data_IF_163636641203
#
_entry.id   IF_163636641203
#
_cell.length_a   1.000
_cell.length_b   1.000
_cell.length_c   1.000
_cell.angle_alpha   90.00
_cell.angle_beta   90.00
_cell.angle_gamma   90.00
#
_symmetry.space_group_name_H-M   'P 1'
#
loop_
_entity.id
_entity.type
_entity.pdbx_description
1 polymer ?
#
# COMPACT_ATOMS: atom_id res chain seq x y z
N UNK A 1 -6.71 -15.69 -6.65
CA UNK A 1 -7.18 -14.85 -5.52
C UNK A 1 -8.59 -13.80 -5.64
N UNK A 2 -9.53 -13.86 -5.41
CA UNK A 2 -10.75 -12.75 -5.75
C UNK A 2 -10.52 -11.85 -5.08
N UNK A 3 -10.78 -10.41 -5.93
CA UNK A 3 -10.13 -9.33 -5.53
C UNK A 3 -11.32 -9.03 -3.96
N UNK A 4 -12.69 -9.62 -3.30
CA UNK A 4 -13.16 -9.68 -2.73
C UNK A 4 -12.10 -9.69 -1.14
N UNK A 5 -11.17 -11.31 -1.79
CA UNK A 5 -10.40 -12.05 -1.00
C UNK A 5 -9.40 -10.78 -0.74
N UNK A 6 -8.77 -10.41 -1.36
CA UNK A 6 -7.44 -9.63 -1.31
C UNK A 6 -8.19 -8.25 -0.94
N UNK A 7 -9.44 -7.55 -0.78
CA UNK A 7 -9.79 -6.38 -0.03
C UNK A 7 -9.81 -6.77 1.64
N UNK A 8 -10.35 -8.06 1.57
CA UNK A 8 -10.60 -8.76 3.09
C UNK A 8 -9.02 -9.05 3.53
N UNK A 9 -8.32 -9.37 2.71
CA UNK A 9 -7.10 -9.42 3.50
C UNK A 9 -6.37 -8.01 3.79
N UNK A 10 -6.44 -7.46 2.64
CA UNK A 10 -6.11 -5.39 3.25
C UNK A 10 -4.64 -5.33 3.55
N UNK A 11 -4.94 -4.56 4.34
CA UNK A 11 -3.55 -4.44 5.48
C UNK A 11 -2.92 -5.27 6.01
N UNK A 12 -3.55 -6.23 6.60
CA UNK A 12 -3.34 -7.68 6.94
C UNK A 12 -2.18 -8.77 6.14
N UNK A 13 -2.21 -8.31 5.01
CA UNK A 13 -1.91 -9.26 3.84
C UNK A 13 -0.29 -8.97 4.25
N UNK A 14 0.18 -10.32 3.87
CA UNK A 14 1.44 -10.43 4.18
C UNK A 14 2.36 -11.25 2.65
N UNK A 15 3.37 -10.46 1.95
CA UNK A 15 3.93 -10.90 0.99
C UNK A 15 5.31 -11.77 1.59
N UNK A 16 5.66 -12.75 0.87
CA UNK A 16 6.87 -13.21 1.22
C UNK A 16 7.47 -13.31 0.56
N UNK A 17 9.23 -13.02 0.60
CA UNK A 17 10.02 -13.03 -0.50
C UNK A 17 11.24 -14.04 0.45
N UNK A 18 12.28 -14.65 -0.62
CA UNK A 18 13.12 -15.41 -0.24
C UNK A 18 14.66 -14.72 -0.37
N UNK A 19 15.32 -14.27 0.11
CA UNK A 19 17.05 -13.62 0.24
C UNK A 19 17.77 -14.25 1.15
N UNK A 20 18.77 -14.69 0.04
CA UNK A 20 19.83 -15.32 0.81
C UNK A 20 19.70 -16.76 1.42
N UNK A 21 18.28 -17.18 0.96
CA UNK A 21 17.82 -18.74 1.49
C UNK A 21 17.14 -18.75 2.78
N UNK A 22 16.62 -17.31 3.45
CA UNK A 22 16.24 -16.97 4.15
C UNK A 22 14.52 -16.18 3.86
N UNK A 23 13.47 -17.26 4.39
CA UNK A 23 12.39 -16.18 4.20
C UNK A 23 12.02 -15.02 4.93
N UNK A 24 11.51 -13.90 3.80
CA UNK A 24 10.95 -12.74 5.08
C UNK A 24 9.99 -12.23 4.50
N UNK A 25 8.71 -11.58 5.20
CA UNK A 25 7.75 -11.26 5.26
C UNK A 25 7.96 -9.50 4.89
N UNK A 26 6.66 -9.68 3.96
CA UNK A 26 6.41 -7.88 3.23
C UNK A 26 5.06 -7.49 3.82
N UNK A 27 5.02 -6.40 4.75
CA UNK A 27 3.68 -5.90 4.88
C UNK A 27 3.36 -4.83 4.46
N UNK A 28 1.95 -4.82 4.32
CA UNK A 28 1.82 -3.06 3.21
C UNK A 28 2.04 -1.98 3.88
N UNK A 29 2.68 -1.22 3.68
CA UNK A 29 2.95 0.37 4.29
C UNK A 29 1.80 0.65 3.80
N UNK A 30 1.28 1.85 5.01
CA UNK A 30 -0.04 3.03 4.86
C UNK A 30 0.78 4.21 4.41
N UNK A 31 -0.43 5.45 4.36
CA UNK A 31 0.33 6.34 4.37
C UNK A 31 1.18 7.27 5.56
N UNK A 32 0.85 6.77 6.57
CA UNK A 32 1.64 6.97 8.09
C UNK A 32 3.39 6.74 7.85
N UNK A 33 3.54 5.54 7.06
CA UNK A 33 4.94 4.73 7.08
C UNK A 33 5.53 5.35 6.35
N UNK A 34 4.88 6.12 5.09
CA UNK A 34 5.37 6.68 3.97
C UNK A 34 6.52 8.07 4.94
N UNK A 35 5.03 8.87 5.34
CA UNK A 35 5.53 10.24 5.52
C UNK A 35 6.71 10.11 6.87
N UNK A 36 6.75 9.13 7.65
CA UNK A 36 7.71 8.53 8.64
C UNK A 36 8.98 8.42 7.91
N UNK A 37 8.63 7.54 6.86
CA UNK A 37 10.15 7.27 5.78
C UNK A 37 10.72 8.44 5.43
N UNK A 38 10.01 9.51 4.53
CA UNK A 38 10.01 10.40 4.40
C UNK A 38 10.83 11.44 5.18
N UNK A 39 10.21 11.99 6.23
CA UNK A 39 10.75 12.00 7.45
C UNK A 39 11.99 12.23 7.88
N UNK A 40 12.13 10.94 8.03
CA UNK A 40 13.88 10.20 8.04
C UNK A 40 14.45 10.09 7.23
N UNK A 41 14.20 10.27 5.87
CA UNK A 41 15.50 10.73 5.15
C UNK A 41 15.58 12.13 4.89
N UNK A 42 14.94 13.14 4.90
CA UNK A 42 15.34 14.25 5.39
C UNK A 42 16.14 14.42 6.66
N UNK A 43 15.65 13.76 7.86
CA UNK A 43 16.77 14.09 8.60
C UNK A 43 17.85 13.35 8.48
N UNK A 44 18.11 12.69 7.81
CA UNK A 44 19.34 11.45 7.52
C UNK A 44 20.03 12.73 6.54
N UNK A 45 19.51 13.45 5.66
CA UNK A 45 20.05 14.45 5.01
C UNK A 45 20.83 15.47 5.73
N UNK A 46 19.93 16.09 7.06
CA UNK A 46 19.94 17.32 7.52
C UNK A 46 21.29 16.79 8.61
N UNK A 47 20.96 15.58 8.97
CA UNK A 47 22.84 15.47 10.08
C UNK A 47 23.91 15.02 9.00
N UNK A 48 24.05 14.97 8.12
CA UNK A 48 24.82 14.93 7.02
C UNK A 48 25.21 16.18 6.53
N UNK A 49 24.34 16.57 6.12
CA UNK A 49 25.01 18.51 6.20
C UNK A 49 24.98 17.96 4.42
N UNK A 50 23.55 17.24 3.87
CA UNK A 50 23.61 17.52 2.35
C UNK A 50 22.31 18.42 2.02
N UNK A 51 22.62 18.85 1.25
CA UNK A 51 21.33 20.16 0.90
C UNK A 51 20.54 18.84 -0.65
N UNK A 52 18.99 19.33 -0.22
CA UNK A 52 18.28 18.20 -1.35
C UNK A 52 18.08 19.37 -2.33
N UNK A 53 18.76 18.88 -3.34
CA UNK A 53 18.91 19.48 -4.98
C UNK A 53 18.77 18.47 -5.94
N UNK A 54 18.82 18.89 -7.12
CA UNK A 54 18.70 17.58 -8.35
C UNK A 54 19.84 16.90 -8.38
N UNK A 55 21.04 17.32 -7.64
CA UNK A 55 22.12 16.49 -7.85
C UNK A 55 22.09 15.66 -6.66
N UNK A 56 21.67 15.28 -6.01
CA UNK A 56 21.33 14.87 -4.29
C UNK A 56 19.76 14.44 -4.87
N UNK A 57 18.94 14.72 -5.33
CA UNK A 57 17.40 13.69 -5.80
C UNK A 57 17.84 12.08 -5.70
N UNK A 58 18.72 11.47 -6.41
CA UNK A 58 18.43 10.10 -6.55
C UNK A 58 19.19 9.49 -5.06
N UNK A 59 19.73 9.89 -4.38
CA UNK A 59 20.81 9.89 -3.23
C UNK A 59 19.48 9.41 -2.00
N UNK A 60 18.32 10.37 -2.49
CA UNK A 60 17.19 11.16 -1.35
C UNK A 60 16.52 9.71 -1.54
N UNK A 61 15.88 9.71 -3.08
CA UNK A 61 15.03 8.40 -2.97
C UNK A 61 16.04 7.08 -2.71
N UNK A 62 16.89 6.67 -3.21
CA UNK A 62 17.79 6.14 -2.44
C UNK A 62 18.15 5.61 -0.82
N UNK A 63 17.39 6.58 0.18
CA UNK A 63 17.74 6.54 1.16
C UNK A 63 16.15 6.44 1.90
N UNK A 64 15.44 7.02 1.27
CA UNK A 64 14.21 7.15 1.60
C UNK A 64 13.45 5.18 1.15
N UNK A 65 13.95 5.41 -0.16
CA UNK A 65 13.86 2.85 0.18
C UNK A 65 14.22 2.62 0.71
N UNK A 66 15.99 2.79 1.73
CA UNK A 66 16.30 2.14 2.78
C UNK A 66 15.17 2.21 3.72
N UNK A 67 14.69 3.04 4.51
CA UNK A 67 13.77 3.65 5.27
C UNK A 67 12.51 3.07 5.59
N UNK A 68 11.93 2.73 3.90
CA UNK A 68 10.42 2.21 3.65
C UNK A 68 11.08 0.77 3.74
N UNK A 69 12.09 0.40 3.27
CA UNK A 69 12.14 -1.20 3.63
C UNK A 69 12.35 -1.72 5.30
N UNK A 70 13.44 -0.82 6.08
CA UNK A 70 12.85 -1.15 7.81
C UNK A 70 11.80 -1.29 8.08
N UNK A 71 10.87 -0.45 7.44
CA UNK A 71 9.61 -0.73 7.48
C UNK A 71 8.47 -2.27 7.23
N UNK A 72 8.74 -2.10 6.25
CA UNK A 72 8.15 -3.32 5.50
C UNK A 72 8.35 -4.71 5.74
N UNK A 73 9.87 -5.18 6.09
CA UNK A 73 10.35 -6.28 6.04
C UNK A 73 10.33 -6.26 7.59
N UNK A 74 9.40 -7.41 7.57
CA UNK A 74 8.95 -8.28 8.65
C UNK A 74 9.52 -9.70 8.87
N UNK A 75 9.50 -10.27 10.19
CA UNK A 75 9.17 -12.14 10.45
C UNK A 75 8.17 -12.26 9.81
N UNK A 76 7.94 -13.18 9.11
CA UNK A 76 6.86 -13.91 8.78
C UNK A 76 6.07 -14.59 9.91
N UNK A 77 6.54 -15.16 11.07
CA UNK A 77 5.74 -15.68 12.16
C UNK A 77 5.34 -14.53 13.32
N UNK A 78 6.21 -13.85 13.49
CA UNK A 78 5.98 -12.63 14.49
C UNK A 78 5.27 -11.30 14.24
N UNK A 79 5.58 -11.09 12.73
CA UNK A 79 5.29 -9.71 12.05
C UNK A 79 5.65 -8.36 12.45
N UNK A 80 6.99 -8.92 13.02
CA UNK A 80 7.46 -7.54 13.74
C UNK A 80 8.79 -7.46 13.01
N UNK A 81 9.06 -6.31 13.11
CA UNK A 81 10.45 -5.61 12.06
C UNK A 81 11.86 -6.71 12.02
N UNK A 82 12.56 -6.96 10.87
CA UNK A 82 13.49 -7.79 11.18
C UNK A 82 14.89 -7.07 11.35
N UNK A 83 14.35 -5.64 10.74
CA UNK A 83 15.21 -4.74 11.33
C UNK A 83 15.01 -3.95 12.56
N UNK A 84 16.09 -3.96 13.43
CA UNK A 84 15.72 -3.20 14.95
C UNK A 84 16.22 -1.51 14.54
N UNK A 85 16.82 -1.05 13.60
CA UNK A 85 17.23 0.41 12.87
C UNK A 85 17.57 0.48 11.32
N UNK A 86 17.31 1.14 11.00
CA UNK A 86 17.38 1.70 9.85
C UNK A 86 19.24 1.54 9.07
N UNK A 87 19.89 2.15 10.25
CA UNK A 87 20.94 1.29 9.85
C UNK A 87 21.82 0.34 10.14
N UNK A 88 20.70 -0.65 10.34
CA UNK A 88 20.99 -2.45 10.15
C UNK A 88 20.58 -2.86 8.86
N UNK A 89 19.78 -1.79 7.90
CA UNK A 89 19.07 -2.21 6.35
C UNK A 89 20.61 -1.34 5.57
N UNK A 90 20.92 -0.55 6.09
CA UNK A 90 22.34 -0.14 5.44
C UNK A 90 23.65 -1.31 5.54
N UNK A 91 23.89 -1.83 6.80
CA UNK A 91 24.56 -2.71 7.62
C UNK A 91 24.45 -4.15 6.68
N UNK A 92 23.41 -4.55 6.64
CA UNK A 92 23.22 -6.33 6.11
C UNK A 92 23.11 -6.75 4.58
N UNK A 93 22.10 -5.38 4.39
CA UNK A 93 21.47 -5.71 2.73
C UNK A 93 22.86 -4.82 2.02
N UNK A 94 22.93 -5.68 0.89
CA UNK A 94 23.56 -5.09 -0.10
C UNK A 94 22.69 -4.46 -1.10
N UNK A 95 23.59 -3.94 -1.97
CA UNK A 95 22.49 -2.86 -2.86
C UNK A 95 21.30 -3.71 -3.82
N UNK A 96 22.17 -4.87 -4.38
CA UNK A 96 21.09 -5.63 -4.95
C UNK A 96 19.97 -6.19 -4.21
N UNK A 97 20.77 -6.49 -3.29
CA UNK A 97 19.38 -6.99 -1.92
C UNK A 97 18.05 -6.58 -1.83
N UNK A 98 18.56 -4.84 -1.39
CA UNK A 98 17.80 -3.28 -1.37
C UNK A 98 16.89 -3.34 -2.66
N UNK A 99 17.58 -3.90 -4.13
CA UNK A 99 16.41 -3.45 -5.12
C UNK A 99 15.38 -4.70 -5.67
N UNK A 100 16.22 -5.85 -4.93
CA UNK A 100 15.29 -7.01 -5.08
C UNK A 100 14.12 -7.03 -3.91
N UNK A 101 14.45 -6.63 -2.74
CA UNK A 101 13.31 -6.25 -1.96
C UNK A 101 12.21 -5.17 -2.42
N UNK A 102 12.70 -4.18 -2.95
CA UNK A 102 11.87 -3.15 -3.43
C UNK A 102 11.17 -3.57 -4.46
N UNK A 103 11.33 -4.23 -5.12
CA UNK A 103 10.84 -4.80 -6.59
C UNK A 103 9.64 -5.36 -5.99
N UNK A 104 10.34 -6.80 -5.27
CA UNK A 104 9.26 -7.86 -4.65
C UNK A 104 7.90 -6.97 -3.69
N UNK A 105 8.69 -6.05 -3.07
CA UNK A 105 7.67 -5.17 -2.31
C UNK A 105 6.53 -4.76 -3.48
N UNK A 106 7.27 -4.08 -4.53
CA UNK A 106 6.01 -3.15 -5.61
C UNK A 106 5.09 -4.20 -5.85
N UNK A 107 5.38 -5.56 -5.99
CA UNK A 107 4.49 -6.58 -6.73
C UNK A 107 3.49 -7.15 -5.90
N UNK A 108 4.15 -7.22 -4.98
CA UNK A 108 2.93 -7.02 -3.43
C UNK A 108 2.43 -6.65 -2.99
N UNK A 109 2.55 -4.95 -2.90
CA UNK A 109 1.44 -4.07 -3.24
C UNK A 109 0.50 -3.64 -4.16
N UNK A 110 0.77 -4.13 -5.56
CA UNK A 110 0.30 -3.85 -6.64
C UNK A 110 -0.83 -5.02 -6.38
N UNK A 111 -0.60 -6.38 -5.71
CA UNK A 111 -1.70 -7.38 -5.90
C UNK A 111 -2.59 -6.61 -4.53
N UNK A 112 -1.94 -6.29 -3.67
CA UNK A 112 -2.95 -6.10 -2.20
C UNK A 112 -3.40 -4.64 -1.60
N UNK A 113 -2.82 -3.60 -2.71
CA UNK A 113 -3.75 -2.66 -2.66
C UNK A 113 -4.10 -1.68 -4.28
N UNK A 114 -5.22 -2.31 -3.69
CA UNK A 114 -6.24 -1.87 -5.20
C UNK A 114 -6.34 -0.18 -5.92
N UNK A 115 -5.43 -0.19 -6.29
CA UNK A 115 -5.25 1.21 -7.14
C UNK A 115 -5.98 1.63 -8.33
N UNK A 116 -6.41 2.33 -9.06
CA UNK A 116 -6.99 3.04 -9.98
C UNK A 116 -6.47 2.32 -11.51
N UNK A 117 -5.07 1.90 -11.15
CA UNK A 117 -3.81 1.38 -12.37
C UNK A 117 -4.26 -0.47 -12.22
N UNK A 118 -5.12 -1.45 -11.08
CA UNK A 118 -4.94 -2.46 -10.97
C UNK A 118 -6.22 -3.05 -10.91
N UNK A 119 -7.44 -1.98 -11.27
CA UNK A 119 -8.92 -2.71 -10.80
C UNK A 119 -9.26 -2.69 -12.17
N UNK A 120 -10.18 -3.85 -12.60
CA UNK A 120 -10.57 -3.76 -14.28
C UNK A 120 -12.17 -3.70 -13.28
N UNK A 121 -13.05 -3.29 -14.64
CA UNK A 121 -14.38 -2.29 -14.63
C UNK A 121 -15.44 -3.56 -13.79
N UNK A 122 -14.79 -5.16 -14.45
CA UNK A 122 -15.56 -6.17 -14.11
C UNK A 122 -15.56 -6.26 -12.31
N UNK A 123 -14.29 -6.30 -12.11
CA UNK A 123 -14.02 -5.92 -11.08
C UNK A 123 -14.55 -5.15 -9.50
N UNK A 124 -14.79 -3.78 -10.06
CA UNK A 124 -15.69 -2.66 -9.80
C UNK A 124 -16.90 -3.33 -9.76
N UNK A 125 -17.21 -3.85 -10.65
CA UNK A 125 -19.22 -3.89 -10.84
C UNK A 125 -19.41 -5.12 -9.64
N UNK A 126 -18.17 -6.36 -9.39
CA UNK A 126 -18.47 -7.20 -8.53
C UNK A 126 -18.49 -6.61 -7.26
N UNK A 127 -17.41 -5.63 -6.92
CA UNK A 127 -17.04 -4.93 -5.61
C UNK A 127 -18.51 -3.97 -5.14
N UNK A 128 -19.11 -3.23 -6.42
CA UNK A 128 -20.33 -2.52 -6.16
C UNK A 128 -21.69 -2.84 -5.48
N UNK A 129 -21.98 -4.37 -6.34
CA UNK A 129 -22.99 -5.60 -6.26
C UNK A 129 -22.82 -5.69 -4.23
N UNK A 130 -21.23 -6.20 -3.92
CA UNK A 130 -20.89 -6.40 -2.61
C UNK A 130 -21.54 -5.12 -2.20
N UNK A 131 -21.02 -4.30 -2.05
CA UNK A 131 -21.69 -3.22 -0.97
C UNK A 131 -22.82 -2.76 -0.79
N UNK A 132 -23.45 -2.77 -1.88
CA UNK A 132 -25.29 -2.65 -1.85
C UNK A 132 -25.44 -4.10 -0.99
N UNK A 133 -25.16 -4.90 -1.06
CA UNK A 133 -25.86 -6.25 -0.26
C UNK A 133 -25.32 -6.16 1.32
N UNK A 134 -24.04 -5.75 1.34
CA UNK A 134 -23.19 -5.78 2.63
C UNK A 134 -22.82 -4.24 2.95
N UNK A 135 -23.18 -2.99 3.04
CA UNK A 135 -22.69 -2.13 3.22
C UNK A 135 -21.69 -1.85 4.70
N UNK A 136 -21.84 -2.70 6.07
CA UNK A 136 -20.76 -2.90 6.38
C UNK A 136 -19.46 -3.63 6.14
N UNK A 137 -19.19 -3.54 4.70
CA UNK A 137 -17.61 -4.42 4.35
C UNK A 137 -16.58 -3.71 4.89
N UNK A 138 -16.09 -4.21 5.77
CA UNK A 138 -15.14 -3.61 6.89
C UNK A 138 -13.75 -3.10 6.18
N UNK A 139 -13.97 -2.65 4.89
CA UNK A 139 -12.55 -2.56 4.53
C UNK A 139 -12.46 -1.86 3.46
N UNK A 140 -13.86 -1.07 3.10
CA UNK A 140 -13.82 0.30 1.78
C UNK A 140 -12.54 1.15 1.99
N UNK A 141 -12.33 1.09 3.27
CA UNK A 141 -11.27 2.09 3.42
C UNK A 141 -9.32 2.14 3.03
N UNK A 142 -9.41 0.60 2.25
CA UNK A 142 -8.27 0.34 1.76
C UNK A 142 -8.32 0.09 -0.10
N UNK A 143 -9.16 0.30 -0.69
CA UNK A 143 -9.26 1.18 -1.92
C UNK A 143 -8.92 2.49 -1.77
N UNK A 144 -7.66 2.41 -3.05
CA UNK A 144 -7.76 3.94 -3.09
C UNK A 144 -8.49 4.71 -3.18
N UNK A 145 -8.45 6.38 -2.66
CA UNK A 145 -9.39 7.37 -3.16
C UNK A 145 -10.06 7.95 -4.68
N UNK A 146 -9.62 7.24 -5.17
CA UNK A 146 -10.23 7.37 -6.61
C UNK A 146 -11.21 6.23 -6.72
N UNK A 147 -11.31 5.44 -6.10
CA UNK A 147 -11.98 4.56 -6.29
C UNK A 147 -13.36 4.10 -5.33
N UNK A 148 -12.97 4.89 -4.23
CA UNK A 148 -13.61 5.56 -3.26
C UNK A 148 -14.96 6.32 -3.89
N UNK A 149 -14.04 7.24 -4.21
CA UNK A 149 -14.99 8.50 -4.92
C UNK A 149 -15.92 7.91 -6.00
N UNK A 150 -15.36 7.25 -6.73
CA UNK A 150 -16.05 6.53 -7.95
C UNK A 150 -17.21 5.64 -7.02
N UNK A 151 -17.19 5.03 -6.69
CA UNK A 151 -18.12 4.20 -5.42
C UNK A 151 -19.39 5.23 -4.99
N UNK A 152 -18.81 6.29 -4.00
CA UNK A 152 -19.28 7.07 -3.63
C UNK A 152 -20.68 7.67 -4.65
N UNK A 153 -19.84 8.23 -5.60
CA UNK A 153 -20.53 9.02 -7.00
C UNK A 153 -21.45 7.87 -7.28
N UNK A 154 -21.25 6.35 -7.72
CA UNK A 154 -22.37 5.32 -8.75
C UNK A 154 -23.06 5.69 -7.55
N UNK A 155 -23.32 4.84 -6.06
CA UNK A 155 -24.42 4.39 -5.21
C UNK A 155 -25.34 5.94 -5.53
N UNK A 156 -24.20 7.27 -5.16
CA UNK A 156 -25.35 8.27 -5.16
C UNK A 156 -26.33 8.52 -6.22
N UNK A 157 -25.47 8.12 -7.12
CA UNK A 157 -26.36 8.77 -8.29
C UNK A 157 -27.54 7.56 -8.68
N UNK A 158 -27.61 6.41 -8.12
CA UNK A 158 -28.41 4.99 -8.04
C UNK A 158 -29.53 5.31 -6.68
N UNK A 159 -29.03 5.91 -6.06
CA UNK A 159 -29.52 6.42 -4.67
C UNK A 159 -31.09 7.35 -4.95
N UNK A 160 -30.30 8.71 -6.09
CA UNK A 160 -30.88 9.65 -6.42
C UNK A 160 -32.34 9.47 -7.30
N UNK A 161 -31.58 8.33 -8.75
CA UNK A 161 -32.73 7.70 -9.14
C UNK A 161 -33.25 6.60 -8.27
N UNK A 162 -33.85 5.78 -7.29
CA UNK A 162 -34.27 5.26 -6.99
C UNK A 162 -35.47 5.88 -5.95
N UNK A 163 -34.99 7.09 -5.39
CA UNK A 163 -35.99 8.46 -5.06
C UNK A 163 -36.69 8.84 -5.91
N UNK A 164 -36.23 9.26 -6.91
CA UNK A 164 -37.15 9.47 -7.98
C UNK A 164 -38.39 8.99 -8.96
N UNK A 165 -37.82 7.87 -8.90
CA UNK A 165 -38.78 6.59 -9.20
C UNK A 165 -40.00 6.21 -8.20
N UNK A 166 -39.54 6.39 -7.18
CA UNK A 166 -40.29 6.17 -5.80
C UNK A 166 -41.42 7.21 -5.38
N UNK A 167 -41.04 8.18 -5.91
CA UNK A 167 -41.61 9.87 -5.75
C UNK A 167 -42.65 10.10 -7.11
N UNK A 168 -42.99 9.47 -7.91
CA UNK A 168 -43.49 9.76 -9.13
C UNK A 168 -44.55 8.73 -9.05
N UNK A 169 -45.47 7.90 -7.94
CA UNK A 169 -46.55 7.46 -8.01
C UNK A 169 -47.82 8.21 -6.72
N UNK A 170 -47.29 9.42 -7.16
CA UNK A 170 -47.95 10.50 -6.19
C UNK A 170 -49.25 10.99 -7.37
#
# INVERSE_FOLDING_TARGET
MELLERLKAGRDALGSVELNGVTLGLRILVEKDYHAANFAAVEYFDKNEVDLSLATADTFEAEKTVQLLALAVVDPETRKPVFSSVDQVREVLMRHDKDHLAEQYLEFERKFSPSGRNLTEEEFVSLLEEVKKNPETPRLNDLSGAWLRRLAATLAVQLQRSQTESGSLS
#
